data_IF_096932989073
#
_entry.id   IF_096932989073
#
_cell.length_a   1.000
_cell.length_b   1.000
_cell.length_c   1.000
_cell.angle_alpha   90.00
_cell.angle_beta   90.00
_cell.angle_gamma   90.00
#
_symmetry.space_group_name_H-M   'P 1'
#
loop_
_entity.id
_entity.type
_entity.pdbx_description
1 polymer ?
#
# COMPACT_ATOMS: atom_id res chain seq x y z
N UNK A 1 18.81 -2.47 -7.32
CA UNK A 1 17.82 -3.45 -7.52
C UNK A 1 16.17 -3.34 -6.81
N UNK A 2 15.93 -3.90 -6.99
CA UNK A 2 14.07 -3.51 -6.79
C UNK A 2 13.80 -3.23 -5.12
N UNK A 3 14.66 -4.30 -4.39
CA UNK A 3 14.96 -4.23 -2.86
C UNK A 3 16.01 -3.15 -2.07
N UNK A 4 16.89 -2.46 -3.32
CA UNK A 4 18.07 -1.81 -2.94
C UNK A 4 17.35 -0.54 -2.22
N UNK A 5 17.77 -0.15 -0.78
CA UNK A 5 17.15 0.79 -0.11
C UNK A 5 15.78 0.67 0.21
N UNK A 6 14.91 -0.35 -0.20
CA UNK A 6 13.63 -0.47 0.59
C UNK A 6 13.63 -1.17 1.41
N UNK A 7 12.51 -0.22 2.73
CA UNK A 7 11.95 -0.65 3.29
C UNK A 7 11.21 -2.17 3.57
N UNK A 8 11.57 -3.02 4.49
CA UNK A 8 11.19 -3.94 4.66
C UNK A 8 10.92 -4.05 6.28
N UNK A 9 9.51 -4.27 6.91
CA UNK A 9 8.66 -4.25 8.17
C UNK A 9 8.99 -5.73 8.44
N UNK A 10 9.45 -6.42 9.82
CA UNK A 10 9.11 -7.38 10.10
C UNK A 10 8.52 -7.99 11.16
N UNK A 11 7.42 -8.02 11.12
CA UNK A 11 6.32 -8.27 12.27
C UNK A 11 6.64 -9.36 13.71
N UNK A 12 6.46 -8.99 14.63
CA UNK A 12 6.11 -10.22 15.81
C UNK A 12 7.31 -11.27 15.45
N UNK A 13 8.51 -10.70 15.86
CA UNK A 13 9.22 -11.47 15.73
C UNK A 13 9.70 -12.34 16.46
N UNK A 14 9.08 -12.04 18.27
CA UNK A 14 9.07 -12.43 19.56
C UNK A 14 8.20 -13.80 19.84
N UNK A 15 7.29 -13.87 18.13
CA UNK A 15 6.42 -15.09 18.14
C UNK A 15 7.03 -16.01 16.92
N UNK A 16 8.63 -15.97 16.33
CA UNK A 16 9.00 -16.47 15.90
C UNK A 16 10.58 -17.23 16.17
N UNK A 17 10.43 -18.30 15.51
CA UNK A 17 12.09 -18.80 15.59
C UNK A 17 13.09 -18.60 15.32
N UNK A 18 13.92 -18.25 16.30
CA UNK A 18 15.07 -18.05 15.99
C UNK A 18 15.40 -18.04 14.86
N UNK A 19 15.99 -18.98 14.16
CA UNK A 19 16.95 -19.53 12.91
C UNK A 19 16.09 -19.05 12.04
N UNK A 20 14.72 -19.14 11.79
CA UNK A 20 13.69 -18.29 10.59
C UNK A 20 14.03 -16.55 10.67
N UNK A 21 13.99 -16.27 12.33
CA UNK A 21 13.97 -14.52 11.98
C UNK A 21 15.80 -14.54 11.79
N UNK A 22 17.15 -15.30 11.98
CA UNK A 22 18.02 -15.00 11.27
C UNK A 22 17.93 -15.00 9.78
N UNK A 23 17.64 -15.71 9.04
CA UNK A 23 17.33 -16.51 7.77
C UNK A 23 16.62 -15.13 7.25
N UNK A 24 15.92 -14.78 7.77
CA UNK A 24 14.69 -13.28 7.09
C UNK A 24 15.86 -12.29 7.14
N UNK A 25 16.41 -11.74 8.10
CA UNK A 25 17.10 -10.77 8.48
C UNK A 25 18.14 -10.67 6.85
N UNK A 26 19.18 -12.31 7.09
CA UNK A 26 20.49 -12.32 5.89
C UNK A 26 19.68 -12.13 4.61
N UNK A 27 18.39 -12.83 4.34
CA UNK A 27 17.55 -12.22 2.59
C UNK A 27 17.96 -10.73 2.44
N UNK A 28 17.24 -10.05 3.48
CA UNK A 28 16.79 -9.14 3.08
C UNK A 28 17.82 -8.30 3.56
N UNK A 29 18.91 -7.78 4.03
CA UNK A 29 19.97 -7.62 3.73
C UNK A 29 20.83 -7.76 2.95
N UNK A 30 21.21 -8.94 2.52
CA UNK A 30 21.85 -9.55 1.42
C UNK A 30 21.51 -8.70 0.15
N UNK A 31 20.27 -7.91 0.20
CA UNK A 31 19.56 -7.46 -1.05
C UNK A 31 19.50 -6.20 -0.86
N UNK A 32 19.99 -5.23 0.13
CA UNK A 32 20.49 -4.43 0.54
C UNK A 32 19.00 -3.38 1.09
N UNK A 33 17.72 -4.13 1.58
CA UNK A 33 16.90 -3.81 2.31
C UNK A 33 16.84 -3.21 3.41
N UNK A 34 16.30 -2.05 3.97
CA UNK A 34 16.43 -1.52 5.51
C UNK A 34 15.52 -2.34 6.42
N UNK A 35 15.75 -2.84 7.53
CA UNK A 35 14.88 -3.46 7.86
C UNK A 35 14.47 -2.60 8.76
N UNK A 36 12.56 -2.37 9.28
CA UNK A 36 12.00 -2.49 10.44
C UNK A 36 11.48 -3.48 11.26
N UNK A 37 11.58 -2.97 12.57
CA UNK A 37 10.75 -4.09 13.50
C UNK A 37 9.52 -3.42 14.38
N UNK A 38 8.14 -3.88 14.00
CA UNK A 38 6.88 -3.56 14.96
C UNK A 38 5.92 -4.72 14.77
N UNK A 39 4.93 -4.42 15.83
CA UNK A 39 4.21 -5.42 15.72
C UNK A 39 3.39 -5.80 14.69
N UNK A 40 2.70 -6.63 14.10
CA UNK A 40 1.73 -6.59 13.16
C UNK A 40 0.74 -5.91 13.22
N UNK A 41 0.14 -5.13 14.22
CA UNK A 41 -1.01 -4.47 14.62
C UNK A 41 -0.75 -3.28 14.45
N UNK A 42 0.83 -2.65 14.56
CA UNK A 42 0.92 -1.45 14.46
C UNK A 42 1.32 -1.04 12.86
N UNK A 43 1.66 -2.20 12.55
CA UNK A 43 2.59 -2.13 11.32
C UNK A 43 0.62 -1.81 10.33
N UNK A 44 -0.25 -2.83 10.73
CA UNK A 44 -1.49 -2.48 9.95
C UNK A 44 -1.70 -1.20 9.98
N UNK A 45 -2.37 -0.46 11.29
CA UNK A 45 -2.95 0.99 11.84
C UNK A 45 -1.97 1.74 10.80
N UNK A 46 -0.50 1.62 10.80
CA UNK A 46 0.36 2.71 10.02
C UNK A 46 0.28 2.74 8.77
N UNK A 47 -0.07 1.75 7.86
CA UNK A 47 -0.32 1.43 6.54
C UNK A 47 -1.65 1.80 6.09
N UNK A 48 -2.49 1.56 7.21
CA UNK A 48 -3.97 2.50 6.77
C UNK A 48 -3.90 3.49 6.48
N UNK A 49 -3.13 4.62 6.83
CA UNK A 49 -2.73 5.85 6.98
C UNK A 49 -2.04 6.47 5.70
N UNK A 50 -1.08 5.48 5.80
CA UNK A 50 0.12 5.92 4.56
C UNK A 50 0.35 5.55 2.88
N UNK A 51 -0.65 4.11 3.20
CA UNK A 51 -0.69 3.37 1.80
C UNK A 51 -2.14 3.10 1.63
N UNK A 52 -2.89 2.55 2.78
CA UNK A 52 -4.28 2.37 2.25
C UNK A 52 -5.05 3.32 1.76
N UNK A 53 -5.62 4.72 2.68
CA UNK A 53 -6.09 5.32 2.25
C UNK A 53 -5.42 5.88 1.17
N UNK A 54 -4.62 6.46 1.10
CA UNK A 54 -4.37 6.83 -0.65
C UNK A 54 -4.51 6.18 -1.98
N UNK A 55 -4.65 5.14 -1.93
CA UNK A 55 -5.45 4.22 -2.23
C UNK A 55 -7.11 4.03 -2.68
N UNK A 56 -7.49 4.10 -1.37
CA UNK A 56 -9.27 4.47 -1.51
C UNK A 56 -9.50 5.63 -2.07
N UNK A 57 -8.85 6.89 -1.84
CA UNK A 57 -8.69 7.85 -2.32
C UNK A 57 -8.80 8.37 -4.14
N UNK A 58 -7.41 7.66 -4.50
CA UNK A 58 -7.56 7.39 -5.97
C UNK A 58 -8.28 6.51 -6.88
N UNK A 59 -8.97 5.50 -6.24
CA UNK A 59 -9.96 5.21 -6.93
C UNK A 59 -11.18 5.64 -6.60
N UNK A 60 -11.47 6.47 -5.64
CA UNK A 60 -12.69 6.85 -5.51
C UNK A 60 -12.91 8.24 -6.14
N UNK A 61 -11.65 9.29 -6.68
CA UNK A 61 -11.27 9.33 -7.92
C UNK A 61 -11.22 9.13 -9.21
N UNK A 62 -10.99 8.67 -9.20
CA UNK A 62 -10.90 7.78 -10.58
C UNK A 62 -12.46 7.09 -11.23
N UNK A 63 -12.85 6.52 -10.28
CA UNK A 63 -14.62 6.02 -10.22
C UNK A 63 -15.65 7.52 -10.37
N UNK A 64 -15.17 8.37 -9.34
CA UNK A 64 -16.17 9.47 -10.15
C UNK A 64 -15.69 9.92 -11.30
N UNK A 65 -14.98 10.53 -12.25
CA UNK A 65 -14.89 10.23 -13.48
C UNK A 65 -15.41 9.44 -14.21
N UNK A 66 -15.13 8.16 -14.07
CA UNK A 66 -15.68 7.21 -15.08
C UNK A 66 -17.39 6.81 -14.99
N UNK A 67 -17.81 7.88 -13.90
CA UNK A 67 -19.13 7.59 -13.57
C UNK A 67 -20.15 9.00 -14.23
N UNK A 68 -19.43 9.62 -15.25
CA UNK A 68 -20.00 10.93 -15.56
C UNK A 68 -20.04 10.65 -17.43
N UNK A 69 -21.09 11.37 -17.63
CA UNK A 69 -21.66 10.97 -19.23
C UNK A 69 -20.66 11.37 -20.43
N UNK A 70 -19.37 11.84 -19.79
CA UNK A 70 -18.22 12.05 -20.95
C UNK A 70 -16.71 12.10 -20.60
N UNK A 71 -16.45 10.40 -19.87
CA UNK A 71 -15.03 10.74 -18.94
C UNK A 71 -13.94 11.20 -20.01
N UNK A 72 -14.26 10.51 -21.24
CA UNK A 72 -13.18 10.99 -22.29
C UNK A 72 -12.24 12.22 -22.43
N UNK A 73 -13.78 12.74 -22.33
CA UNK A 73 -13.64 14.35 -22.45
C UNK A 73 -12.71 15.48 -21.10
N UNK A 74 -13.47 14.86 -19.94
CA UNK A 74 -13.08 15.10 -18.54
C UNK A 74 -11.13 14.42 -18.25
N UNK A 75 -10.91 13.45 -18.66
CA UNK A 75 -9.66 12.88 -18.81
C UNK A 75 -8.76 13.41 -19.88
N UNK A 76 -9.26 13.62 -20.87
CA UNK A 76 -8.62 14.65 -22.04
C UNK A 76 -8.43 16.23 -21.33
N UNK A 77 -8.94 16.78 -20.76
CA UNK A 77 -8.30 18.13 -19.74
C UNK A 77 -7.83 17.68 -18.46
N UNK A 78 -7.74 16.70 -18.37
CA UNK A 78 -7.14 16.27 -16.92
C UNK A 78 -5.62 16.87 -16.65
N UNK A 79 -5.29 17.85 -16.00
CA UNK A 79 -3.68 18.48 -15.50
C UNK A 79 -2.98 17.23 -15.04
N UNK A 80 -2.09 17.58 -14.88
CA UNK A 80 -0.46 16.39 -14.05
C UNK A 80 -1.39 16.24 -12.07
N UNK A 81 -1.84 17.21 -11.83
CA UNK A 81 -2.02 17.50 -10.31
C UNK A 81 -3.41 16.14 -10.17
N UNK A 82 -4.39 15.58 -11.33
CA UNK A 82 -5.23 14.84 -11.20
C UNK A 82 -4.73 13.37 -11.57
N UNK A 83 -3.82 13.57 -12.81
CA UNK A 83 -2.84 12.51 -13.13
C UNK A 83 -2.20 11.63 -11.90
N UNK A 84 -1.61 12.51 -11.11
CA UNK A 84 -1.04 11.95 -9.43
C UNK A 84 -1.76 11.31 -8.59
N UNK A 85 -2.54 11.96 -8.60
CA UNK A 85 -3.41 11.71 -7.29
C UNK A 85 -4.33 10.30 -7.89
N UNK A 86 -4.99 10.04 -9.01
CA UNK A 86 -5.49 8.82 -9.81
C UNK A 86 -4.39 7.96 -9.83
N UNK A 87 -3.53 7.98 -9.94
CA UNK A 87 -1.91 7.13 -10.73
C UNK A 87 -2.24 5.86 -9.78
N UNK A 88 -2.59 5.62 -8.19
CA UNK A 88 -2.41 4.58 -7.71
C UNK A 88 -3.96 3.44 -7.93
N UNK A 89 -4.98 4.12 -8.79
CA UNK A 89 -6.54 3.38 -9.19
C UNK A 89 -6.04 2.45 -10.45
N UNK A 90 -4.50 2.73 -10.95
CA UNK A 90 -4.24 1.81 -11.96
C UNK A 90 -3.76 0.25 -11.48
N UNK A 91 -3.45 0.23 -10.18
CA UNK A 91 -2.62 -0.97 -9.34
C UNK A 91 -3.87 -2.34 -9.38
N UNK A 92 -3.61 -3.28 -8.99
CA UNK A 92 -4.38 -4.56 -9.34
C UNK A 92 -5.72 -4.55 -7.78
N UNK A 93 -7.02 -4.50 -8.91
CA UNK A 93 -7.91 -4.26 -7.78
C UNK A 93 -8.39 -5.58 -7.25
N UNK A 94 -7.87 -7.02 -7.72
CA UNK A 94 -7.82 -7.97 -7.32
C UNK A 94 -7.21 -8.08 -5.61
N UNK A 95 -6.07 -7.09 -6.04
CA UNK A 95 -5.31 -7.26 -4.71
C UNK A 95 -5.34 -6.58 -3.54
N UNK A 96 -5.98 -5.12 -4.10
CA UNK A 96 -6.32 -3.96 -3.29
C UNK A 96 -8.06 -4.71 -2.36
N UNK A 97 -8.91 -5.52 -3.37
CA UNK A 97 -9.79 -5.74 -2.56
C UNK A 97 -9.27 -6.42 -1.60
N UNK A 98 -8.73 -7.19 -1.65
CA UNK A 98 -8.17 -8.67 -0.86
C UNK A 98 -7.28 -7.76 0.52
N UNK A 99 -6.52 -6.49 0.34
CA UNK A 99 -5.84 -5.58 1.12
C UNK A 99 -7.25 -5.24 2.63
N UNK A 100 -8.06 -4.47 1.60
CA UNK A 100 -9.05 -3.31 2.07
C UNK A 100 -10.16 -4.09 3.13
N UNK A 101 -10.12 -5.63 2.21
CA UNK A 101 -10.69 -6.45 3.11
C UNK A 101 -9.82 -7.43 4.33
N UNK A 102 -8.83 -6.97 4.11
CA UNK A 102 -7.60 -7.79 5.72
C UNK A 102 -7.87 -6.85 6.33
N UNK A 103 -7.54 -5.83 6.35
CA UNK A 103 -7.43 -4.66 7.13
C UNK A 103 -8.33 -3.68 7.02
N UNK A 104 -9.37 -3.98 6.93
CA UNK A 104 -10.72 -3.39 7.17
C UNK A 104 -11.39 -2.20 8.34
N UNK A 105 -11.31 -2.40 9.80
CA UNK A 105 -11.01 -1.91 10.66
C UNK A 105 -10.25 -0.43 10.67
N UNK A 106 -8.97 -0.84 10.28
CA UNK A 106 -8.58 0.44 9.98
C UNK A 106 -8.19 0.99 8.78
N UNK A 107 -8.48 0.29 8.04
CA UNK A 107 -8.96 1.56 6.71
C UNK A 107 -10.10 2.52 6.99
N UNK A 108 -10.89 1.74 7.89
CA UNK A 108 -12.44 2.70 7.93
C UNK A 108 -12.46 3.59 8.84
N UNK A 109 -11.00 3.34 10.27
CA UNK A 109 -11.01 3.93 10.86
C UNK A 109 -9.85 5.42 10.41
N UNK A 110 -8.98 5.15 9.11
CA UNK A 110 -8.51 5.91 8.64
C UNK A 110 -9.14 7.13 7.65
N UNK A 111 -10.01 6.96 7.13
CA UNK A 111 -11.61 7.48 6.23
C UNK A 111 -12.20 8.71 6.76
#
# INVERSE_FOLDING_TARGET
GLYENALVILCDLEDSGTEQVEIAKEIFLGVKARLIKMKSSEHDAHVAYISHLPHVLSYALANSVLKQNDPEMILSLAGGGFRDMSRLSKSSPLMWKDIFKQNRDNVLEAI
#
